data_IF_213713640099
#
_entry.id   IF_213713640099
#
_cell.length_a   1.000
_cell.length_b   1.000
_cell.length_c   1.000
_cell.angle_alpha   90.00
_cell.angle_beta   90.00
_cell.angle_gamma   90.00
#
_symmetry.space_group_name_H-M   'P 1'
#
loop_
_entity.id
_entity.type
_entity.pdbx_description
1 polymer ?
#
# COMPACT_ATOMS: atom_id res chain seq x y z
N UNK A 1 -6.75 25.58 -14.90
CA UNK A 1 -5.95 24.76 -14.46
C UNK A 1 -6.83 23.51 -14.35
N UNK A 2 -6.73 22.25 -15.75
CA UNK A 2 -7.15 21.27 -16.28
C UNK A 2 -6.57 20.31 -15.31
N UNK A 3 -6.23 19.55 -14.81
CA UNK A 3 -5.26 18.53 -13.99
C UNK A 3 -5.74 17.32 -15.09
N UNK A 4 -4.70 16.96 -16.01
CA UNK A 4 -4.86 15.79 -17.08
C UNK A 4 -4.77 14.48 -16.38
N UNK A 5 -5.09 13.77 -16.12
CA UNK A 5 -5.74 12.09 -15.32
C UNK A 5 -4.80 11.38 -16.32
N UNK A 6 -3.39 10.68 -16.34
CA UNK A 6 -2.59 10.03 -17.16
C UNK A 6 -2.90 8.81 -17.11
N UNK A 7 -3.76 8.33 -16.05
CA UNK A 7 -4.12 7.01 -15.74
C UNK A 7 -5.11 6.44 -16.54
N UNK A 8 -6.21 6.72 -17.66
CA UNK A 8 -6.84 5.67 -18.50
C UNK A 8 -6.14 5.63 -19.61
N UNK A 9 -5.76 4.91 -19.52
CA UNK A 9 -5.38 3.59 -21.01
C UNK A 9 -6.78 2.51 -20.73
N UNK A 10 -7.12 2.61 -21.86
CA UNK A 10 -8.38 1.03 -22.68
C UNK A 10 -7.64 0.23 -22.43
N UNK A 11 -7.83 -1.16 -22.00
CA UNK A 11 -7.65 -2.52 -22.03
C UNK A 11 -8.44 -3.33 -22.84
N UNK A 12 -8.81 -3.16 -23.93
CA UNK A 12 -9.73 -3.99 -24.58
C UNK A 12 -8.90 -5.42 -25.03
N UNK A 13 -9.47 -6.05 -24.33
CA UNK A 13 -9.31 -7.80 -24.99
C UNK A 13 -8.29 -8.38 -25.69
N UNK A 14 -7.43 -8.88 -25.21
CA UNK A 14 -7.38 -10.47 -26.38
C UNK A 14 -6.59 -11.71 -25.08
N UNK A 15 -7.54 -12.10 -25.11
CA UNK A 15 -6.99 -13.89 -24.10
C UNK A 15 -5.90 -14.39 -24.85
N UNK A 16 -5.25 -15.54 -23.80
CA UNK A 16 -5.25 -16.71 -23.76
C UNK A 16 -4.09 -17.37 -23.36
N UNK A 17 -4.29 -18.31 -22.30
CA UNK A 17 -3.09 -19.24 -22.08
C UNK A 17 -2.10 -18.56 -20.66
N UNK A 18 -1.93 -18.55 -19.35
CA UNK A 18 -1.61 -18.72 -18.39
C UNK A 18 -1.96 -18.40 -17.19
N UNK A 19 -2.73 -18.03 -16.78
CA UNK A 19 -3.48 -17.31 -15.35
C UNK A 19 -2.51 -18.30 -14.74
N UNK A 20 -1.40 -17.66 -13.95
CA UNK A 20 -0.87 -17.82 -12.46
C UNK A 20 -1.61 -18.90 -11.38
N UNK A 21 -1.00 -19.76 -11.45
CA UNK A 21 -1.72 -21.30 -10.17
C UNK A 21 -0.56 -20.44 -9.40
N UNK A 22 -0.50 -19.29 -8.52
CA UNK A 22 0.10 -18.81 -7.11
C UNK A 22 -0.88 -18.24 -6.12
N UNK A 23 -2.16 -18.84 -5.93
CA UNK A 23 -2.98 -18.90 -4.75
C UNK A 23 -4.10 -20.02 -4.17
N UNK A 24 -3.32 -20.98 -4.22
CA UNK A 24 -4.09 -21.39 -2.54
C UNK A 24 -2.68 -22.68 -2.02
N UNK A 25 -2.20 -21.94 -0.52
CA UNK A 25 -2.34 -22.82 0.42
C UNK A 25 -1.99 -21.81 1.46
N UNK A 26 -3.11 -22.28 2.74
CA UNK A 26 -3.54 -21.14 3.86
C UNK A 26 -4.22 -20.22 3.13
N UNK A 27 -5.89 -20.32 3.19
CA UNK A 27 -6.93 -19.49 3.02
C UNK A 27 -7.13 -18.78 4.66
N UNK A 28 -5.88 -18.61 5.69
CA UNK A 28 -5.78 -18.04 6.50
C UNK A 28 -5.92 -16.67 6.65
N UNK A 29 -7.13 -15.79 6.37
CA UNK A 29 -6.92 -14.60 6.70
C UNK A 29 -6.06 -13.80 7.80
N UNK A 30 -5.59 -13.32 7.39
CA UNK A 30 -3.86 -12.58 8.23
C UNK A 30 -4.84 -12.02 9.68
N UNK A 31 -5.87 -11.58 9.45
CA UNK A 31 -7.09 -11.12 10.32
C UNK A 31 -7.44 -12.34 11.36
N UNK A 32 -7.68 -13.38 11.09
CA UNK A 32 -8.15 -14.85 11.63
C UNK A 32 -7.78 -14.54 12.77
N UNK A 33 -6.83 -14.75 12.96
CA UNK A 33 -6.24 -15.29 14.62
C UNK A 33 -6.99 -13.68 15.55
N UNK A 34 -6.61 -12.36 15.00
CA UNK A 34 -7.54 -11.47 15.90
C UNK A 34 -8.52 -11.52 15.85
N UNK A 35 -9.56 -11.71 15.09
CA UNK A 35 -11.22 -11.90 14.52
C UNK A 35 -11.30 -13.17 16.26
N UNK A 36 -10.76 -14.25 15.79
CA UNK A 36 -11.08 -14.88 16.76
C UNK A 36 -10.40 -14.86 18.68
N UNK A 37 -9.20 -14.13 18.26
CA UNK A 37 -9.15 -13.49 19.68
C UNK A 37 -9.74 -12.38 20.29
N UNK A 38 -10.74 -11.56 19.60
CA UNK A 38 -11.52 -10.70 20.04
C UNK A 38 -12.90 -11.14 20.59
N UNK A 39 -13.27 -12.03 19.57
CA UNK A 39 -14.31 -13.20 19.91
C UNK A 39 -14.32 -14.08 20.97
N UNK A 40 -13.30 -14.59 21.46
CA UNK A 40 -12.84 -15.63 22.94
C UNK A 40 -12.86 -14.46 24.16
N UNK A 41 -12.50 -13.16 23.23
CA UNK A 41 -12.26 -12.10 24.66
C UNK A 41 -13.82 -11.53 24.81
N UNK A 42 -14.59 -11.50 24.03
CA UNK A 42 -16.06 -10.96 23.94
C UNK A 42 -17.05 -12.20 24.29
N UNK A 43 -16.65 -13.52 24.30
CA UNK A 43 -17.52 -14.22 24.57
C UNK A 43 -17.69 -15.12 25.84
N UNK A 44 -16.96 -14.38 26.60
CA UNK A 44 -16.06 -14.61 28.15
C UNK A 44 -17.17 -13.56 28.75
N UNK A 45 -16.93 -12.32 28.30
CA UNK A 45 -18.13 -11.32 28.98
C UNK A 45 -19.75 -11.12 28.01
N UNK A 46 -19.80 -11.98 27.48
CA UNK A 46 -21.92 -12.04 27.34
C UNK A 46 -22.32 -13.56 27.17
N UNK A 47 -21.27 -14.56 27.83
CA UNK A 47 -21.85 -16.04 28.27
C UNK A 47 -23.29 -16.54 27.49
N UNK A 48 -23.71 -16.93 26.83
CA UNK A 48 -24.96 -17.49 25.98
C UNK A 48 -25.73 -16.38 26.25
N UNK A 49 -25.98 -15.16 26.18
CA UNK A 49 -26.43 -14.02 26.15
C UNK A 49 -26.88 -14.08 24.11
N UNK A 50 -28.28 -14.83 23.59
CA UNK A 50 -28.77 -14.38 22.55
C UNK A 50 -28.74 -13.07 22.32
N UNK A 51 -28.39 -13.12 20.90
CA UNK A 51 -28.21 -11.89 19.99
C UNK A 51 -29.66 -11.49 19.91
N UNK A 52 -30.41 -12.19 19.95
CA UNK A 52 -32.13 -11.81 19.66
C UNK A 52 -31.96 -10.77 20.86
N UNK A 53 -31.59 -10.70 22.14
CA UNK A 53 -32.37 -9.60 23.18
C UNK A 53 -31.93 -8.31 22.89
N UNK A 54 -30.51 -8.17 22.06
CA UNK A 54 -30.06 -6.64 21.73
C UNK A 54 -30.69 -6.15 20.56
N UNK A 55 -30.95 -6.60 19.48
CA UNK A 55 -31.93 -5.97 18.52
C UNK A 55 -33.26 -5.74 18.94
N UNK A 56 -33.86 -6.35 19.80
CA UNK A 56 -35.62 -5.54 20.36
C UNK A 56 -35.30 -4.71 21.00
N UNK A 57 -34.06 -4.75 21.78
CA UNK A 57 -33.59 -2.84 22.50
C UNK A 57 -34.00 -1.72 22.19
N UNK A 58 -33.43 -1.73 20.67
CA UNK A 58 -33.48 -0.59 19.73
C UNK A 58 -34.87 -0.16 19.07
N UNK A 59 -35.33 -1.54 18.88
CA UNK A 59 -36.83 -0.94 17.83
C UNK A 59 -38.22 -0.53 19.03
N UNK A 60 -38.03 -1.17 20.11
CA UNK A 60 -39.11 -0.53 21.22
C UNK A 60 -38.66 0.90 21.52
N UNK A 61 -37.62 1.11 21.37
CA UNK A 61 -37.19 2.81 21.86
C UNK A 61 -37.72 3.59 20.47
N UNK A 62 -38.11 3.46 19.08
CA UNK A 62 -38.19 4.17 18.14
C UNK A 62 -39.22 4.82 17.18
N UNK A 63 -40.23 3.92 17.92
CA UNK A 63 -41.62 3.88 17.92
C UNK A 63 -42.12 5.09 19.32
N UNK A 64 -41.27 5.60 19.51
CA UNK A 64 -41.87 6.55 20.94
C UNK A 64 -41.23 7.97 20.78
N UNK A 65 -40.58 7.93 19.85
CA UNK A 65 -40.24 9.73 19.76
C UNK A 65 -40.12 9.89 17.98
N UNK A 66 -41.39 9.89 17.56
CA UNK A 66 -41.77 10.55 16.16
C UNK A 66 -42.01 12.07 17.05
N UNK A 67 -40.86 12.55 17.11
CA UNK A 67 -40.46 14.34 17.34
C UNK A 67 -39.09 14.68 17.55
N UNK A 68 -39.12 14.44 16.28
CA UNK A 68 -37.71 14.59 15.56
C UNK A 68 -36.86 16.29 16.18
N UNK A 69 -35.84 15.58 16.08
CA UNK A 69 -34.95 17.24 15.97
C UNK A 69 -33.34 16.69 15.18
N UNK A 70 -32.80 16.58 14.23
CA UNK A 70 -31.67 16.95 13.34
C UNK A 70 -31.50 18.22 13.96
N UNK A 71 -30.05 18.23 14.25
CA UNK A 71 -29.31 19.37 14.52
C UNK A 71 -28.89 20.37 13.00
N UNK A 72 -29.51 20.83 12.67
CA UNK A 72 -29.25 21.85 11.86
C UNK A 72 -29.05 23.21 12.93
N UNK A 73 -27.78 23.52 12.64
CA UNK A 73 -27.26 24.91 13.09
C UNK A 73 -28.11 26.36 12.29
N UNK A 74 -28.64 26.68 13.15
CA UNK A 74 -29.51 28.31 12.74
C UNK A 74 -29.75 29.25 14.14
N UNK A 75 -28.98 29.96 13.55
CA UNK A 75 -28.59 31.21 14.47
C UNK A 75 -29.75 32.26 15.08
N UNK A 76 -30.01 32.65 16.22
CA UNK A 76 -31.15 33.61 16.10
C UNK A 76 -32.48 33.21 16.66
N UNK A 77 -33.04 33.52 18.13
CA UNK A 77 -34.42 33.73 18.27
C UNK A 77 -34.38 33.51 20.01
N UNK A 78 -34.43 34.75 20.66
CA UNK A 78 -34.79 35.18 22.10
C UNK A 78 -35.56 34.10 22.36
N UNK A 79 -35.46 33.15 23.43
CA UNK A 79 -36.24 32.86 24.59
C UNK A 79 -35.44 32.35 25.97
N UNK A 80 -36.35 32.81 26.95
CA UNK A 80 -36.29 32.92 28.39
C UNK A 80 -35.45 31.73 28.71
N UNK A 81 -34.33 32.13 30.38
CA UNK A 81 -33.65 31.20 30.82
C UNK A 81 -34.82 30.02 31.18
N UNK A 82 -34.30 29.17 30.99
CA UNK A 82 -34.78 27.87 31.43
C UNK A 82 -33.94 27.59 32.87
N UNK A 83 -35.15 27.35 34.21
CA UNK A 83 -34.59 27.30 35.47
C UNK A 83 -33.87 25.89 35.42
N UNK A 84 -31.89 25.73 34.83
CA UNK A 84 -31.18 24.67 35.37
C UNK A 84 -31.33 24.76 37.08
N UNK A 85 -32.57 24.09 36.87
CA UNK A 85 -32.56 23.43 38.74
C UNK A 85 -32.85 22.04 38.86
N UNK A 86 -31.91 21.50 39.38
CA UNK A 86 -32.36 19.99 39.50
C UNK A 86 -31.78 19.01 38.60
N UNK A 87 -30.74 18.59 38.35
CA UNK A 87 -30.28 17.29 38.41
C UNK A 87 -30.12 16.86 39.60
N UNK A 88 -31.10 15.37 39.67
CA UNK A 88 -30.74 14.64 40.99
C UNK A 88 -29.25 14.02 41.40
N UNK A 89 -28.51 14.46 40.52
CA UNK A 89 -27.43 13.93 41.11
C UNK A 89 -26.26 14.75 41.28
N UNK A 90 -26.70 15.93 41.29
CA UNK A 90 -25.74 17.28 41.34
C UNK A 90 -25.11 17.91 42.75
N UNK A 91 -26.36 17.30 44.04
CA UNK A 91 -26.44 17.16 45.21
C UNK A 91 -25.06 16.24 45.36
N UNK A 92 -24.69 15.27 45.44
CA UNK A 92 -24.36 13.50 45.48
C UNK A 92 -23.16 13.86 45.37
N UNK A 93 -21.89 14.70 44.71
CA UNK A 93 -20.98 14.95 44.56
C UNK A 93 -19.90 15.54 46.00
N UNK A 94 -20.76 16.08 46.60
CA UNK A 94 -20.31 17.18 47.98
C UNK A 94 -20.49 16.18 49.21
N UNK A 95 -22.10 15.26 48.83
CA UNK A 95 -22.03 14.05 50.02
C UNK A 95 -21.06 13.17 50.14
N UNK A 96 -19.91 12.94 49.31
CA UNK A 96 -19.38 12.09 49.24
C UNK A 96 -17.94 12.40 50.25
N UNK A 97 -17.48 13.43 50.38
CA UNK A 97 -16.47 14.00 51.19
C UNK A 97 -16.51 14.02 52.53
N UNK A 98 -17.58 13.88 53.04
CA UNK A 98 -18.41 14.35 54.55
C UNK A 98 -18.27 12.91 55.14
N UNK A 99 -18.77 12.18 54.35
CA UNK A 99 -18.52 10.27 54.84
C UNK A 99 -16.91 10.10 54.81
N UNK A 100 -16.38 9.30 55.97
CA UNK A 100 -15.13 9.04 56.44
C UNK A 100 -15.54 7.83 55.35
N UNK A 101 -14.84 8.07 54.06
CA UNK A 101 -14.69 6.77 53.26
C UNK A 101 -14.23 5.20 53.66
N UNK A 102 -14.62 4.29 53.48
CA UNK A 102 -14.17 3.32 54.21
C UNK A 102 -13.17 2.97 53.95
N UNK A 103 -12.30 2.58 54.38
CA UNK A 103 -10.78 1.80 54.30
C UNK A 103 -10.57 0.92 53.04
N UNK A 104 -11.75 0.73 52.68
CA UNK A 104 -11.63 -0.40 51.59
C UNK A 104 -12.48 0.25 50.28
N UNK A 105 -12.93 1.01 50.14
CA UNK A 105 -13.18 1.87 48.95
C UNK A 105 -11.69 2.41 48.87
N UNK A 106 -11.37 3.27 49.45
CA UNK A 106 -9.64 4.16 49.51
C UNK A 106 -9.03 2.95 49.06
N UNK A 107 -8.83 1.97 49.23
CA UNK A 107 -7.69 0.71 48.78
C UNK A 107 -8.16 0.66 47.44
N UNK A 108 -9.40 0.21 46.98
CA UNK A 108 -9.91 -0.44 45.88
C UNK A 108 -9.77 1.40 44.85
N UNK A 109 -10.00 2.31 45.21
CA UNK A 109 -9.28 3.77 44.52
C UNK A 109 -8.17 3.49 44.09
N UNK A 110 -7.04 3.75 45.09
CA UNK A 110 -5.51 3.47 44.80
C UNK A 110 -5.52 2.22 43.67
N UNK A 111 -5.77 0.90 44.11
CA UNK A 111 -5.54 -0.19 43.19
C UNK A 111 -6.01 0.04 41.86
N UNK A 112 -7.20 0.89 41.76
CA UNK A 112 -7.65 1.28 40.55
C UNK A 112 -7.14 2.26 39.56
N UNK A 113 -6.72 3.11 40.01
CA UNK A 113 -5.96 3.95 39.53
C UNK A 113 -4.52 3.82 39.38
N UNK A 114 -4.17 2.97 40.32
CA UNK A 114 -2.57 2.27 39.71
C UNK A 114 -2.86 1.60 38.55
N UNK A 115 -4.20 0.52 38.41
CA UNK A 115 -4.34 -0.17 37.26
C UNK A 115 -4.27 0.75 35.85
N UNK A 116 -5.05 1.56 36.09
CA UNK A 116 -5.34 2.31 34.88
C UNK A 116 -3.84 3.25 34.47
N UNK A 117 -3.52 3.65 35.72
CA UNK A 117 -1.72 4.49 34.99
C UNK A 117 -0.98 3.46 34.19
N UNK A 118 -1.21 2.28 34.75
CA UNK A 118 -0.03 0.82 33.96
C UNK A 118 -0.64 0.92 32.92
N UNK A 119 -2.06 0.64 32.23
CA UNK A 119 -2.57 0.61 31.15
C UNK A 119 -2.23 1.72 29.94
N UNK A 120 -2.19 3.08 30.73
CA UNK A 120 -1.96 4.28 29.99
C UNK A 120 -0.43 4.26 29.46
N UNK A 121 0.62 3.96 30.80
CA UNK A 121 1.65 3.89 30.29
C UNK A 121 2.49 2.97 29.13
N UNK A 122 1.84 1.60 29.17
CA UNK A 122 1.54 0.47 28.16
C UNK A 122 1.03 1.49 26.69
N UNK A 123 -0.15 1.89 26.60
CA UNK A 123 -0.70 2.52 25.53
C UNK A 123 0.29 3.19 24.89
N UNK A 124 0.91 4.16 25.78
CA UNK A 124 1.83 5.36 25.28
C UNK A 124 2.99 4.55 25.15
N UNK A 125 3.64 3.68 25.36
CA UNK A 125 4.99 2.75 24.83
C UNK A 125 4.65 2.38 23.81
N UNK A 126 3.39 1.66 23.57
CA UNK A 126 3.14 0.79 22.38
C UNK A 126 2.67 1.88 20.97
N UNK A 127 2.75 2.92 21.45
CA UNK A 127 1.83 4.26 20.57
C UNK A 127 3.60 4.79 20.46
N UNK A 128 4.80 5.09 21.01
CA UNK A 128 5.75 5.42 20.59
C UNK A 128 6.67 4.47 19.44
N UNK A 129 6.75 3.18 20.72
CA UNK A 129 6.95 1.83 19.67
C UNK A 129 6.61 1.99 17.71
N UNK A 130 5.37 1.79 17.96
CA UNK A 130 4.74 1.68 16.37
C UNK A 130 5.24 2.96 15.83
N UNK A 131 5.23 4.28 16.66
CA UNK A 131 5.33 5.67 15.69
C UNK A 131 7.36 5.97 14.97
N UNK A 132 8.02 5.17 16.07
CA UNK A 132 9.46 4.69 16.09
C UNK A 132 9.64 3.94 15.22
N UNK A 133 8.88 2.60 14.34
CA UNK A 133 9.00 1.76 14.03
C UNK A 133 8.64 2.21 12.46
N UNK A 134 7.57 3.40 12.25
CA UNK A 134 6.91 3.45 11.12
C UNK A 134 8.07 4.88 10.23
N UNK A 135 8.42 5.64 11.59
CA UNK A 135 9.83 6.48 11.12
C UNK A 135 10.98 5.21 10.89
N UNK A 136 11.62 4.23 11.32
CA UNK A 136 12.44 3.77 10.53
C UNK A 136 12.26 2.99 9.35
N UNK A 137 11.02 2.34 9.65
CA UNK A 137 10.53 2.09 7.53
C UNK A 137 10.31 2.86 6.77
N UNK A 138 10.14 4.18 6.86
CA UNK A 138 10.19 4.88 6.18
C UNK A 138 11.35 6.10 5.84
N UNK A 139 12.65 5.93 6.47
CA UNK A 139 14.17 6.43 6.81
C UNK A 139 14.34 4.65 5.61
N UNK A 140 14.54 3.26 6.15
CA UNK A 140 14.66 2.17 5.54
C UNK A 140 14.54 2.23 3.71
N UNK A 141 13.48 2.67 3.94
CA UNK A 141 12.36 2.98 2.39
C UNK A 141 13.51 3.92 1.56
N UNK A 142 13.36 5.15 1.87
CA UNK A 142 14.04 6.22 1.30
C UNK A 142 15.73 5.59 0.98
N UNK A 143 16.09 5.01 1.94
CA UNK A 143 17.87 4.40 2.10
C UNK A 143 17.93 3.68 0.38
N UNK A 144 16.86 2.52 0.63
CA UNK A 144 16.22 1.37 -0.38
C UNK A 144 16.63 2.19 -1.79
N UNK A 145 15.19 3.15 -1.62
CA UNK A 145 15.20 3.90 -2.87
C UNK A 145 16.56 4.38 -3.28
N UNK A 146 17.45 4.74 -2.95
CA UNK A 146 18.49 5.66 -3.08
C UNK A 146 19.82 4.81 -3.89
N UNK A 147 19.80 3.87 -2.99
CA UNK A 147 20.87 3.05 -3.31
C UNK A 147 20.26 2.30 -4.55
N UNK A 148 19.07 1.80 -4.95
CA UNK A 148 18.42 1.22 -6.22
C UNK A 148 18.72 2.69 -7.60
N UNK A 149 18.17 3.86 -7.29
CA UNK A 149 18.33 4.60 -8.27
C UNK A 149 20.10 4.79 -8.44
N UNK A 150 20.58 4.31 -7.22
CA UNK A 150 22.31 4.97 -8.00
C UNK A 150 22.58 3.51 -8.23
N UNK A 151 22.57 2.47 -7.84
CA UNK A 151 22.53 1.02 -8.33
C UNK A 151 22.20 1.40 -10.12
N UNK A 152 21.18 1.53 -10.62
CA UNK A 152 20.84 1.60 -12.07
C UNK A 152 21.33 2.89 -12.53
N UNK A 153 21.94 3.85 -12.15
CA UNK A 153 22.79 4.71 -12.61
C UNK A 153 23.95 4.00 -12.82
N UNK A 154 24.50 3.84 -11.89
CA UNK A 154 25.45 2.74 -12.15
C UNK A 154 25.58 2.00 -13.25
N UNK A 155 24.44 0.85 -13.46
CA UNK A 155 24.33 0.13 -14.20
C UNK A 155 24.11 0.33 -15.79
N UNK A 156 23.54 1.64 -15.62
CA UNK A 156 22.98 2.58 -16.96
C UNK A 156 24.95 2.90 -17.47
N UNK A 157 25.48 3.65 -16.44
CA UNK A 157 26.95 3.95 -16.74
C UNK A 157 27.77 2.69 -17.09
N UNK A 158 27.97 1.88 -16.62
CA UNK A 158 29.02 0.89 -17.08
C UNK A 158 27.92 -0.03 -18.48
N UNK A 159 26.96 -0.03 -18.66
CA UNK A 159 26.06 -0.79 -19.88
C UNK A 159 26.70 0.43 -20.85
N UNK A 160 26.32 1.61 -20.85
CA UNK A 160 27.05 2.71 -22.00
C UNK A 160 28.65 2.92 -22.40
N UNK A 161 29.21 2.24 -21.02
CA UNK A 161 30.64 1.79 -21.53
C UNK A 161 30.69 1.02 -22.32
N UNK A 162 30.54 -0.03 -21.87
CA UNK A 162 30.82 -1.52 -22.38
C UNK A 162 30.36 -1.49 -23.38
N UNK A 163 29.07 -0.67 -24.31
CA UNK A 163 28.73 -0.15 -25.48
C UNK A 163 29.55 0.38 -26.00
N UNK A 164 30.10 1.58 -25.66
CA UNK A 164 31.06 2.18 -26.51
C UNK A 164 32.63 1.78 -26.71
N UNK A 165 32.43 0.71 -25.63
CA UNK A 165 34.18 -0.06 -26.19
C UNK A 165 33.49 -1.06 -26.61
N UNK A 166 32.64 -2.09 -26.54
CA UNK A 166 32.88 -3.18 -27.62
C UNK A 166 31.99 -2.45 -29.14
N UNK A 167 31.46 -0.99 -29.56
CA UNK A 167 31.47 -0.86 -30.76
C UNK A 167 32.70 -0.16 -31.40
N UNK A 168 33.63 0.22 -30.16
CA UNK A 168 35.72 0.88 -30.70
C UNK A 168 35.97 -0.79 -30.83
N UNK A 169 36.04 -1.54 -30.16
CA UNK A 169 36.46 -3.25 -30.58
C UNK A 169 36.27 -3.47 -32.03
N UNK A 170 34.82 -3.61 -31.96
CA UNK A 170 34.29 -4.13 -33.20
C UNK A 170 34.89 -3.44 -34.55
N UNK A 171 35.09 -1.47 -34.31
CA UNK A 171 35.34 -0.78 -35.21
C UNK A 171 37.07 -1.73 -35.30
N UNK A 172 37.76 -1.35 -34.17
CA UNK A 172 39.12 -1.84 -34.33
C UNK A 172 39.58 -2.71 -34.55
N UNK A 173 39.02 -3.88 -33.84
CA UNK A 173 39.54 -5.32 -34.52
C UNK A 173 39.33 -5.09 -36.06
N UNK A 174 38.70 -4.91 -36.47
CA UNK A 174 37.92 -4.93 -38.22
C UNK A 174 39.92 -4.42 -38.55
N UNK A 175 40.72 -3.63 -38.22
CA UNK A 175 42.17 -2.61 -38.62
C UNK A 175 43.06 -3.85 -38.65
N UNK A 176 43.60 -4.65 -38.14
CA UNK A 176 44.47 -5.28 -37.55
C UNK A 176 44.88 -6.91 -38.92
N UNK A 177 43.79 -6.98 -39.60
CA UNK A 177 43.98 -8.16 -39.97
C UNK A 177 43.16 -8.22 -41.79
N UNK A 178 43.63 -6.65 -42.12
CA UNK A 178 43.46 -6.94 -43.80
C UNK A 178 41.91 -7.17 -44.40
N UNK A 179 41.15 -6.76 -44.07
CA UNK A 179 39.50 -6.62 -44.90
C UNK A 179 38.43 -7.48 -44.56
N UNK A 180 38.31 -6.83 -43.16
CA UNK A 180 36.65 -6.92 -42.94
C UNK A 180 35.21 -6.43 -43.67
N UNK A 181 34.93 -7.27 -44.37
CA UNK A 181 34.07 -6.87 -45.46
C UNK A 181 32.70 -5.57 -44.88
N UNK A 182 32.84 -4.68 -45.67
CA UNK A 182 31.60 -3.87 -45.27
C UNK A 182 30.26 -4.56 -45.12
N UNK A 183 30.43 -5.01 -46.16
CA UNK A 183 28.95 -6.33 -45.57
C UNK A 183 28.61 -7.06 -44.38
N UNK A 184 29.68 -7.28 -43.41
CA UNK A 184 29.86 -8.03 -42.39
C UNK A 184 29.19 -6.67 -41.21
N UNK A 185 29.66 -5.63 -41.33
CA UNK A 185 29.39 -4.02 -40.63
C UNK A 185 27.93 -3.93 -40.83
N UNK A 186 27.42 -3.60 -42.38
CA UNK A 186 26.09 -3.15 -42.57
C UNK A 186 25.05 -4.76 -42.14
N UNK A 187 25.38 -5.97 -42.20
CA UNK A 187 24.54 -6.87 -41.99
C UNK A 187 24.30 -6.94 -40.59
N UNK A 188 25.82 -7.04 -39.71
CA UNK A 188 25.64 -7.03 -37.59
C UNK A 188 24.68 -5.54 -37.00
N UNK A 189 24.02 -4.70 -37.76
CA UNK A 189 23.43 -3.43 -37.64
C UNK A 189 22.07 -3.81 -38.16
N UNK A 190 21.65 -4.64 -38.97
CA UNK A 190 20.61 -5.11 -39.71
C UNK A 190 20.07 -6.27 -39.06
N UNK A 191 18.52 -5.61 -38.29
CA UNK A 191 17.50 -6.83 -38.01
C UNK A 191 17.29 -8.18 -39.07
N UNK A 192 17.49 -8.96 -38.84
CA UNK A 192 17.18 -10.11 -39.64
C UNK A 192 15.96 -11.16 -38.86
N UNK A 193 15.32 -10.85 -38.07
CA UNK A 193 14.43 -11.87 -37.33
C UNK A 193 13.31 -11.04 -37.81
N UNK A 194 12.43 -11.93 -38.21
CA UNK A 194 11.34 -11.84 -39.27
C UNK A 194 10.25 -11.13 -38.13
N UNK A 195 10.21 -12.04 -37.28
CA UNK A 195 9.41 -11.17 -35.89
C UNK A 195 9.01 -9.78 -35.44
N UNK A 196 10.48 -9.61 -35.77
CA UNK A 196 10.59 -7.90 -34.73
C UNK A 196 10.52 -7.26 -36.12
N UNK A 197 10.04 -7.52 -37.41
CA UNK A 197 9.83 -6.26 -37.98
C UNK A 197 8.56 -5.04 -38.02
N UNK A 198 9.02 -4.33 -37.53
CA UNK A 198 8.37 -2.96 -37.11
C UNK A 198 8.16 -1.92 -38.07
N UNK A 199 8.81 -2.49 -39.62
CA UNK A 199 8.60 -1.54 -41.02
C UNK A 199 7.08 -2.20 -41.49
N UNK A 200 6.72 -0.75 -41.83
CA UNK A 200 4.79 -1.07 -42.70
C UNK A 200 5.79 -1.13 -43.91
N UNK A 201 6.85 -1.05 -44.22
CA UNK A 201 7.23 -1.24 -45.65
C UNK A 201 8.17 -3.18 -45.65
N UNK A 202 7.49 -4.15 -46.95
CA UNK A 202 8.13 -5.29 -46.98
C UNK A 202 9.89 -5.15 -46.86
N UNK A 203 10.59 -5.33 -46.07
CA UNK A 203 12.25 -5.42 -46.27
C UNK A 203 12.67 -6.54 -46.75
N UNK A 204 11.90 -7.96 -46.77
CA UNK A 204 12.18 -8.94 -47.14
C UNK A 204 13.18 -8.97 -48.53
N UNK A 205 13.08 -8.32 -49.26
CA UNK A 205 13.73 -8.60 -50.60
C UNK A 205 15.68 -8.04 -49.98
N UNK A 206 15.14 -6.91 -49.47
CA UNK A 206 16.70 -5.59 -49.26
C UNK A 206 17.29 -7.13 -48.10
N UNK A 207 16.50 -7.38 -47.27
CA UNK A 207 17.73 -8.10 -46.25
C UNK A 207 18.10 -9.44 -46.97
N UNK A 208 17.08 -10.17 -48.25
CA UNK A 208 17.75 -10.88 -48.88
C UNK A 208 18.98 -10.76 -49.65
N UNK A 209 19.15 -9.48 -50.37
CA UNK A 209 20.57 -9.09 -51.00
C UNK A 209 21.20 -8.81 -49.80
N UNK A 210 21.01 -8.16 -49.05
CA UNK A 210 21.81 -7.70 -47.65
C UNK A 210 22.82 -8.81 -47.69
N UNK A 211 22.36 -9.98 -47.21
CA UNK A 211 23.20 -11.57 -46.90
C UNK A 211 23.46 -11.73 -48.20
N UNK A 212 22.54 -11.93 -49.46
CA UNK A 212 23.50 -12.67 -50.31
C UNK A 212 25.09 -11.50 -50.77
N UNK A 213 24.90 -10.33 -50.31
CA UNK A 213 25.92 -9.43 -50.93
C UNK A 213 27.25 -10.28 -49.46
N UNK A 214 26.64 -10.25 -48.50
CA UNK A 214 27.89 -10.41 -47.13
C UNK A 214 28.57 -12.10 -47.58
N UNK A 215 27.71 -12.82 -48.04
CA UNK A 215 28.16 -14.36 -48.47
C UNK A 215 29.06 -14.24 -50.11
N UNK A 216 28.86 -13.59 -50.74
CA UNK A 216 29.84 -13.02 -52.11
C UNK A 216 30.96 -12.67 -51.47
N UNK A 217 30.65 -12.13 -50.55
CA UNK A 217 32.63 -11.20 -50.61
C UNK A 217 33.42 -12.67 -49.48
N UNK A 218 32.56 -13.46 -48.85
CA UNK A 218 33.23 -14.57 -48.07
C UNK A 218 33.33 -15.76 -49.27
N UNK A 219 33.33 -15.75 -50.24
CA UNK A 219 32.79 -16.43 -51.67
C UNK A 219 34.03 -16.85 -52.45
N UNK A 220 33.74 -15.31 -52.42
CA UNK A 220 35.48 -15.12 -53.33
C UNK A 220 36.81 -15.13 -52.94
N UNK A 221 36.91 -16.35 -52.32
CA UNK A 221 38.58 -16.95 -51.56
C UNK A 221 38.11 -18.31 -52.63
#
# INVERSE_FOLDING_TARGET
>A
MAFDDSFNIDATNMGDGAANNFYNYNDEDPAAEFLEREKRELADITGDTDSNLFANAFDARNNVLNGGLSPNLNVGGSYSPIPTSNSPYQGLSDLSEQINEPEKIRKWREEFSTRISKKDTEEEIKRKEMQEQARKELDDFYKQRAEQLERTKGQNRTNNRTLEDDIFNNRNSSTSNGKVSDWDKITSLCEFNPKNNRSQKDLTRYRSVLLQLKQQQTSGK
#
